data_IF_614468803331
#
_entry.id   IF_614468803331
#
_cell.length_a   1.000
_cell.length_b   1.000
_cell.length_c   1.000
_cell.angle_alpha   90.00
_cell.angle_beta   90.00
_cell.angle_gamma   90.00
#
_symmetry.space_group_name_H-M   'P 1'
#
loop_
_entity.id
_entity.type
_entity.pdbx_description
1 polymer ?
#
# COMPACT_ATOMS: atom_id res chain seq x y z
N UNK A 1 16.72 -8.35 16.42
CA UNK A 1 15.45 -7.33 16.29
C UNK A 1 15.92 -7.19 14.66
N UNK A 2 14.13 -7.95 13.77
CA UNK A 2 13.82 -7.44 12.87
C UNK A 2 13.50 -5.87 12.67
N UNK A 3 14.81 -5.26 11.98
CA UNK A 3 14.55 -3.30 11.56
C UNK A 3 13.29 -3.31 11.07
N UNK A 4 12.27 -2.69 11.52
CA UNK A 4 11.34 -2.20 10.85
C UNK A 4 11.43 -1.07 9.72
N UNK A 5 12.22 -1.18 8.88
CA UNK A 5 12.76 -0.33 7.35
C UNK A 5 13.07 -1.03 6.09
N UNK A 6 12.20 -0.50 5.07
CA UNK A 6 12.22 -0.58 4.00
C UNK A 6 13.92 -1.65 3.60
N UNK A 7 13.89 -2.53 2.93
CA UNK A 7 15.15 -3.20 2.10
C UNK A 7 16.33 -2.10 1.58
N UNK A 8 17.43 -2.10 1.53
CA UNK A 8 18.40 -1.27 1.26
C UNK A 8 19.20 -2.05 -0.27
N UNK A 9 20.11 -1.60 -1.24
CA UNK A 9 20.49 -2.38 -2.26
C UNK A 9 19.67 -2.16 -2.90
N UNK A 10 20.09 -3.07 -4.46
CA UNK A 10 19.16 -3.77 -5.60
C UNK A 10 19.26 -4.75 -5.47
N UNK A 11 17.82 -5.56 -5.79
CA UNK A 11 16.58 -6.74 -6.08
C UNK A 11 17.86 -7.71 -6.37
N UNK A 12 18.61 -8.24 -6.48
CA UNK A 12 19.58 -8.95 -7.36
C UNK A 12 19.36 -10.55 -6.88
N UNK A 13 18.58 -10.99 -5.64
CA UNK A 13 18.41 -11.72 -4.84
C UNK A 13 16.51 -12.25 -5.90
N UNK A 14 16.23 -11.56 -6.74
CA UNK A 14 14.79 -11.68 -7.33
C UNK A 14 14.26 -13.23 -7.73
N UNK A 15 15.63 -13.49 -8.39
CA UNK A 15 15.08 -15.24 -9.80
C UNK A 15 15.72 -16.25 -8.25
N UNK A 16 16.33 -16.01 -7.29
CA UNK A 16 16.68 -17.18 -5.96
C UNK A 16 15.16 -16.91 -5.63
N UNK A 17 14.59 -15.96 -4.81
CA UNK A 17 13.25 -15.96 -4.49
C UNK A 17 12.05 -16.33 -4.96
N UNK A 18 12.09 -16.18 -5.91
CA UNK A 18 11.14 -16.23 -7.28
C UNK A 18 10.84 -18.16 -7.60
N UNK A 19 12.28 -18.38 -7.81
CA UNK A 19 12.48 -19.99 -7.88
C UNK A 19 12.24 -20.78 -6.57
N UNK A 20 12.73 -20.21 -5.21
CA UNK A 20 12.11 -20.97 -4.31
C UNK A 20 10.50 -20.47 -4.25
N UNK A 21 9.95 -19.54 -4.45
CA UNK A 21 8.47 -19.68 -4.55
C UNK A 21 7.94 -20.89 -5.48
N UNK A 22 8.31 -21.55 -6.33
CA UNK A 22 8.02 -22.46 -6.96
C UNK A 22 7.85 -22.04 -8.65
N UNK A 23 8.28 -20.54 -9.25
CA UNK A 23 7.90 -20.25 -10.32
C UNK A 23 8.50 -20.37 -11.49
N UNK A 24 8.33 -20.46 -12.49
CA UNK A 24 9.00 -20.78 -13.45
C UNK A 24 9.32 -19.31 -13.91
N UNK A 25 10.61 -19.34 -13.48
CA UNK A 25 12.32 -18.18 -13.76
C UNK A 25 12.76 -18.01 -14.93
N UNK A 26 12.47 -17.16 -15.80
CA UNK A 26 13.42 -17.23 -17.03
C UNK A 26 14.56 -15.86 -16.23
N UNK A 27 15.59 -15.62 -16.90
CA UNK A 27 17.02 -14.23 -16.28
C UNK A 27 17.03 -13.54 -17.87
N UNK A 28 16.16 -12.11 -17.81
CA UNK A 28 16.88 -12.12 -18.82
C UNK A 28 18.29 -11.50 -18.86
N UNK A 29 19.09 -11.46 -20.71
CA UNK A 29 20.38 -11.80 -20.53
C UNK A 29 20.80 -9.96 -19.51
N UNK A 30 21.98 -9.68 -18.59
CA UNK A 30 22.20 -8.63 -18.13
C UNK A 30 21.47 -7.86 -17.47
N UNK A 31 20.18 -8.57 -16.52
CA UNK A 31 19.61 -8.25 -15.59
C UNK A 31 20.04 -7.66 -14.88
N UNK A 32 20.87 -8.47 -13.77
CA UNK A 32 21.58 -7.86 -12.73
C UNK A 32 22.28 -6.42 -12.74
N UNK A 33 22.83 -5.94 -13.79
CA UNK A 33 22.86 -4.69 -13.76
C UNK A 33 22.39 -3.70 -14.57
N UNK A 34 20.66 -4.36 -15.33
CA UNK A 34 20.24 -3.28 -15.82
C UNK A 34 19.24 -2.70 -14.96
N UNK A 35 18.92 -0.88 -14.91
CA UNK A 35 17.63 -0.38 -14.46
C UNK A 35 18.33 0.93 -14.43
N UNK A 36 17.93 2.16 -14.26
CA UNK A 36 18.05 3.56 -13.94
C UNK A 36 18.78 4.16 -12.83
N UNK A 37 19.65 3.09 -12.31
CA UNK A 37 20.48 3.35 -10.90
C UNK A 37 19.78 2.71 -9.74
N UNK A 38 20.07 2.31 -8.84
CA UNK A 38 20.21 1.88 -7.75
C UNK A 38 18.65 2.39 -6.85
N UNK A 39 18.10 1.28 -6.33
CA UNK A 39 16.81 1.02 -5.27
C UNK A 39 17.30 2.70 -4.26
N UNK A 40 16.46 3.01 -3.37
CA UNK A 40 17.08 3.76 -2.40
C UNK A 40 16.34 3.03 -0.73
N UNK A 41 15.00 2.18 -1.48
CA UNK A 41 14.61 1.46 -0.15
C UNK A 41 13.32 0.74 -0.86
N UNK A 42 13.40 -0.76 -0.82
CA UNK A 42 12.28 -1.37 -1.13
C UNK A 42 11.24 -1.65 -0.28
N UNK A 43 10.26 -0.61 -0.39
CA UNK A 43 9.28 -1.21 0.67
C UNK A 43 7.97 -1.94 0.31
N UNK A 44 7.62 -2.16 -0.79
CA UNK A 44 6.76 -3.41 -1.60
C UNK A 44 6.54 -3.87 -3.03
N UNK A 45 5.66 -4.30 -3.87
CA UNK A 45 5.41 -4.61 -5.13
C UNK A 45 4.21 -3.36 -5.70
N UNK A 46 4.15 -3.05 -6.55
CA UNK A 46 3.52 -2.31 -7.76
C UNK A 46 3.23 -3.03 -8.92
N UNK A 47 2.00 -3.73 -9.04
CA UNK A 47 1.65 -4.28 -10.18
C UNK A 47 0.64 -3.56 -11.38
N UNK A 48 1.00 -3.98 -12.43
CA UNK A 48 0.60 -3.50 -13.80
C UNK A 48 -0.17 -4.36 -14.66
N UNK A 49 -0.38 -3.93 -15.89
CA UNK A 49 -1.02 -5.04 -17.04
C UNK A 49 -0.21 -3.77 -18.09
N UNK A 50 0.07 -4.36 -19.29
CA UNK A 50 1.06 -3.66 -19.93
C UNK A 50 0.23 -3.13 -21.18
N UNK A 51 -1.18 -3.39 -20.95
CA UNK A 51 -2.34 -2.88 -21.85
C UNK A 51 -2.04 -3.45 -23.23
N UNK A 52 -1.31 -4.93 -23.82
CA UNK A 52 -1.14 -5.88 -24.09
C UNK A 52 -1.03 -7.52 -23.91
N UNK A 53 -1.35 -8.34 -24.80
CA UNK A 53 -1.45 -9.47 -24.54
C UNK A 53 -0.04 -10.69 -24.71
N UNK A 54 0.76 -9.61 -25.56
CA UNK A 54 1.75 -10.10 -26.50
C UNK A 54 2.68 -9.60 -25.97
N UNK A 55 3.13 -8.42 -24.92
CA UNK A 55 4.23 -7.62 -24.65
C UNK A 55 5.31 -8.86 -23.92
N UNK A 56 6.67 -9.08 -24.43
CA UNK A 56 7.32 -9.25 -24.18
C UNK A 56 8.30 -8.68 -23.09
N UNK A 57 9.23 -9.98 -22.38
CA UNK A 57 10.02 -9.14 -21.52
C UNK A 57 11.18 -8.45 -22.16
N UNK A 58 11.17 -8.58 -23.48
CA UNK A 58 12.30 -7.69 -24.27
C UNK A 58 11.35 -6.31 -24.74
N UNK A 59 10.32 -5.89 -25.19
CA UNK A 59 9.66 -4.69 -24.34
C UNK A 59 9.39 -3.81 -23.53
N UNK A 60 10.24 -4.85 -22.66
CA UNK A 60 10.11 -4.28 -20.82
C UNK A 60 11.36 -3.94 -20.96
N UNK A 61 12.58 -4.58 -21.10
CA UNK A 61 13.79 -4.67 -20.97
C UNK A 61 14.65 -3.22 -21.62
N UNK A 62 13.50 -3.16 -22.95
CA UNK A 62 14.14 -1.89 -23.94
C UNK A 62 13.14 -0.91 -23.80
N UNK A 63 12.24 -1.08 -23.38
CA UNK A 63 11.11 0.00 -23.43
C UNK A 63 10.38 0.30 -24.37
N UNK A 64 10.13 1.09 -24.91
CA UNK A 64 9.04 1.83 -25.86
C UNK A 64 9.61 3.11 -26.38
N UNK A 65 9.21 3.89 -27.98
CA UNK A 65 9.91 4.99 -28.26
C UNK A 65 9.96 6.17 -27.65
N UNK A 66 9.24 6.40 -26.73
CA UNK A 66 8.32 7.51 -25.68
C UNK A 66 9.17 7.51 -24.13
N UNK A 67 9.56 5.78 -23.95
CA UNK A 67 10.02 5.83 -22.92
C UNK A 67 11.27 4.62 -22.54
N UNK A 68 12.37 5.20 -22.53
CA UNK A 68 13.21 4.17 -21.97
C UNK A 68 13.20 2.83 -21.16
N UNK A 69 13.34 1.66 -21.20
CA UNK A 69 13.30 0.69 -20.34
C UNK A 69 14.82 0.57 -19.51
N UNK A 70 14.57 -0.29 -18.50
CA UNK A 70 13.63 -0.90 -18.25
C UNK A 70 12.16 -0.29 -18.01
N UNK A 71 11.19 -1.09 -18.18
CA UNK A 71 9.78 -0.40 -17.87
C UNK A 71 9.03 -1.36 -16.84
N UNK A 72 9.87 -2.23 -16.58
CA UNK A 72 9.70 -3.02 -14.70
C UNK A 72 10.77 -4.18 -14.58
N UNK A 73 10.95 -4.48 -13.29
CA UNK A 73 11.48 -5.53 -12.58
C UNK A 73 11.53 -6.53 -12.98
N UNK A 74 10.10 -7.27 -12.92
CA UNK A 74 9.57 -8.84 -13.49
C UNK A 74 8.45 -8.48 -15.12
N UNK A 75 8.89 -9.01 -15.60
CA UNK A 75 7.47 -9.74 -16.46
C UNK A 75 6.90 -10.68 -16.02
N UNK A 76 5.40 -10.89 -16.70
CA UNK A 76 4.56 -12.19 -16.32
C UNK A 76 3.76 -12.26 -18.01
N UNK A 77 4.65 -13.21 -18.19
CA UNK A 77 3.69 -13.74 -19.82
C UNK A 77 2.46 -14.53 -18.98
N UNK A 78 1.33 -14.74 -20.37
CA UNK A 78 0.20 -15.52 -20.37
C UNK A 78 -0.08 -16.65 -19.56
N UNK A 79 0.73 -17.31 -20.32
CA UNK A 79 1.39 -18.79 -19.27
C UNK A 79 1.70 -18.88 -17.98
N UNK A 80 2.43 -17.81 -17.39
CA UNK A 80 3.02 -17.18 -16.20
C UNK A 80 4.03 -18.04 -15.71
N UNK A 81 5.25 -17.51 -16.76
CA UNK A 81 6.46 -17.48 -17.12
C UNK A 81 6.76 -15.96 -16.61
N UNK A 82 7.71 -16.06 -15.51
CA UNK A 82 8.07 -14.98 -15.07
C UNK A 82 9.73 -14.46 -15.49
N UNK A 83 9.41 -12.92 -16.23
CA UNK A 83 10.83 -12.50 -16.86
C UNK A 83 11.61 -11.84 -15.21
N UNK A 84 12.88 -12.22 -15.01
CA UNK A 84 13.41 -11.22 -14.12
C UNK A 84 14.74 -10.35 -15.06
N UNK A 85 13.90 -8.61 -15.68
CA UNK A 85 14.45 -8.02 -16.58
C UNK A 85 15.33 -7.22 -15.92
N UNK A 86 15.49 -6.51 -14.99
CA UNK A 86 16.10 -5.59 -14.70
C UNK A 86 16.46 -5.90 -12.64
N UNK A 87 17.37 -5.65 -11.90
CA UNK A 87 18.00 -5.59 -10.49
C UNK A 87 17.34 -3.97 -10.60
N UNK A 88 17.95 -2.65 -11.00
CA UNK A 88 18.10 -1.50 -10.77
C UNK A 88 16.26 -0.73 -10.95
N UNK A 89 16.50 0.12 -10.72
CA UNK A 89 14.86 1.27 -10.61
C UNK A 89 14.93 1.12 -12.15
N UNK A 90 12.87 1.37 -12.32
CA UNK A 90 12.60 0.96 -13.61
C UNK A 90 11.65 2.03 -14.19
N UNK A 91 11.25 2.12 -14.82
CA UNK A 91 10.21 3.42 -15.19
C UNK A 91 8.66 2.91 -15.15
N UNK A 92 8.48 2.83 -14.14
CA UNK A 92 7.41 1.77 -13.26
C UNK A 92 5.78 3.13 -13.57
N UNK A 93 6.23 3.64 -12.37
CA UNK A 93 5.49 4.05 -11.76
C UNK A 93 4.99 5.58 -11.54
N UNK A 94 5.91 6.60 -12.22
CA UNK A 94 5.52 7.94 -12.29
C UNK A 94 4.95 8.64 -11.75
N UNK A 95 4.62 9.92 -11.78
CA UNK A 95 3.54 10.88 -10.73
C UNK A 95 2.27 9.75 -10.24
N UNK A 96 2.07 9.95 -8.82
CA UNK A 96 1.35 9.34 -7.98
C UNK A 96 1.56 9.47 -6.68
N UNK A 97 0.78 8.96 -5.88
CA UNK A 97 0.97 8.67 -4.42
C UNK A 97 0.42 7.33 -3.56
N UNK A 98 0.89 7.27 -2.74
CA UNK A 98 0.11 6.16 -1.77
C UNK A 98 0.53 6.53 -0.69
N UNK A 99 -0.75 6.08 0.23
CA UNK A 99 0.13 6.31 1.61
C UNK A 99 1.49 6.49 2.36
N UNK A 100 2.05 5.07 2.21
CA UNK A 100 3.44 4.79 2.75
C UNK A 100 4.52 4.95 1.35
N UNK A 101 4.28 5.29 0.70
CA UNK A 101 5.26 6.07 -0.66
C UNK A 101 5.42 7.62 -0.44
N UNK A 102 6.50 8.06 -0.37
CA UNK A 102 6.76 9.66 -1.01
C UNK A 102 5.73 9.97 -2.40
N UNK A 103 5.48 11.09 -2.61
CA UNK A 103 4.62 11.61 -3.58
C UNK A 103 6.32 11.17 -4.68
N UNK A 104 5.76 10.84 -6.20
CA UNK A 104 6.09 10.50 -7.54
C UNK A 104 7.36 9.64 -7.35
N UNK A 105 7.75 9.28 -6.41
CA UNK A 105 8.97 8.74 -6.02
C UNK A 105 8.61 6.60 -5.87
N UNK A 106 7.41 6.38 -6.57
CA UNK A 106 6.99 5.11 -6.57
C UNK A 106 7.97 4.15 -7.46
N UNK A 107 9.31 4.52 -8.38
CA UNK A 107 9.82 4.01 -9.06
C UNK A 107 11.02 3.35 -7.87
N UNK A 108 11.40 4.65 -7.37
CA UNK A 108 12.60 3.81 -6.15
C UNK A 108 12.35 3.21 -5.15
N UNK A 109 10.98 2.84 -4.70
CA UNK A 109 10.58 2.07 -3.65
C UNK A 109 9.73 0.60 -3.88
N UNK A 110 9.51 0.85 -4.89
CA UNK A 110 8.63 -0.02 -5.49
C UNK A 110 9.55 -1.18 -6.42
N UNK A 111 9.44 -2.33 -6.11
CA UNK A 111 9.47 -3.21 -7.42
C UNK A 111 8.43 -3.37 -8.58
N UNK A 112 8.51 -3.22 -9.76
CA UNK A 112 7.13 -3.14 -10.88
C UNK A 112 6.89 -4.61 -11.38
N UNK A 113 5.92 -5.19 -11.42
CA UNK A 113 5.38 -6.32 -11.94
C UNK A 113 4.62 -5.87 -13.63
N UNK A 114 5.17 -6.50 -14.24
CA UNK A 114 4.28 -6.03 -15.79
C UNK A 114 3.68 -7.31 -16.19
N UNK A 115 2.59 -7.17 -15.98
CA UNK A 115 1.68 -8.63 -16.79
C UNK A 115 1.41 -8.46 -18.33
N UNK A 116 1.58 -9.27 -19.14
CA UNK A 116 1.46 -9.39 -20.59
C UNK A 116 0.12 -9.49 -20.44
N UNK A 117 -1.26 -8.60 -20.50
CA UNK A 117 -2.54 -8.20 -20.57
C UNK A 117 -2.73 -7.05 -20.84
N UNK A 118 -4.11 -7.23 -22.09
CA UNK A 118 -5.01 -6.15 -22.74
C UNK A 118 -5.29 -5.61 -21.14
N UNK A 119 -5.62 -6.41 -20.07
CA UNK A 119 -6.64 -5.96 -19.62
C UNK A 119 -8.20 -6.11 -19.36
N UNK A 120 -9.17 -5.87 -18.50
CA UNK A 120 -10.33 -5.04 -18.99
C UNK A 120 -10.94 -4.28 -18.10
N UNK A 121 -12.09 -3.84 -18.28
CA UNK A 121 -12.42 -2.52 -17.78
C UNK A 121 -12.33 -2.62 -16.28
N UNK A 122 -12.18 -1.91 -15.01
CA UNK A 122 -11.81 -1.66 -14.02
C UNK A 122 -13.12 -1.80 -13.20
N UNK A 123 -14.69 -2.19 -13.78
CA UNK A 123 -15.87 -2.44 -12.95
C UNK A 123 -16.03 -4.27 -13.78
N UNK A 124 -15.17 -4.71 -14.41
CA UNK A 124 -15.30 -6.14 -14.78
C UNK A 124 -15.31 -7.09 -13.50
N UNK A 125 -15.58 -8.21 -13.27
CA UNK A 125 -15.18 -8.98 -12.13
C UNK A 125 -14.00 -9.66 -12.17
N UNK A 126 -13.22 -9.83 -10.92
CA UNK A 126 -12.24 -10.17 -10.99
C UNK A 126 -11.62 -11.13 -11.81
N UNK A 127 -10.66 -11.32 -12.11
CA UNK A 127 -9.60 -11.34 -13.34
C UNK A 127 -10.27 -12.04 -14.75
N UNK A 128 -11.27 -11.35 -15.15
CA UNK A 128 -12.49 -12.01 -16.34
C UNK A 128 -11.49 -12.24 -17.28
N UNK A 129 -9.97 -11.58 -17.53
CA UNK A 129 -9.44 -11.87 -19.12
C UNK A 129 -7.94 -12.20 -18.28
N UNK A 130 -7.72 -12.53 -16.87
CA UNK A 130 -6.16 -13.39 -16.60
C UNK A 130 -6.24 -14.39 -17.12
N UNK A 131 -5.27 -15.36 -17.31
CA UNK A 131 -5.49 -16.48 -17.34
C UNK A 131 -4.74 -17.27 -15.37
N UNK A 132 -5.61 -18.41 -15.29
CA UNK A 132 -4.94 -18.59 -14.11
C UNK A 132 -3.67 -18.93 -14.05
N UNK A 133 -2.40 -19.50 -14.89
CA UNK A 133 -1.19 -19.20 -14.66
C UNK A 133 -0.72 -17.98 -14.81
N UNK A 134 -0.78 -17.30 -15.26
CA UNK A 134 -0.60 -15.78 -15.15
C UNK A 134 -0.51 -15.19 -13.57
N UNK A 135 -2.44 -15.48 -13.54
CA UNK A 135 -2.50 -14.55 -11.81
C UNK A 135 -1.56 -15.41 -10.99
N UNK A 136 -1.63 -17.18 -10.74
CA UNK A 136 -0.56 -17.71 -9.56
C UNK A 136 0.64 -17.10 -9.42
N UNK A 137 1.20 -16.98 -11.06
CA UNK A 137 2.37 -16.06 -11.21
C UNK A 137 2.69 -15.26 -10.27
N UNK A 138 1.47 -13.94 -10.60
CA UNK A 138 1.59 -12.80 -9.94
C UNK A 138 1.52 -12.60 -8.35
N UNK A 139 0.38 -14.11 -7.69
CA UNK A 139 0.45 -13.88 -6.38
C UNK A 139 1.95 -14.46 -5.90
N UNK A 140 2.56 -15.13 -6.85
CA UNK A 140 3.72 -15.66 -6.33
C UNK A 140 4.50 -15.13 -6.62
N UNK A 141 4.91 -14.17 -7.07
CA UNK A 141 5.89 -13.08 -7.24
C UNK A 141 5.40 -12.50 -6.44
N UNK A 142 4.55 -11.51 -5.99
CA UNK A 142 4.18 -10.82 -4.76
C UNK A 142 4.32 -11.31 -3.40
N UNK A 143 3.83 -12.58 -2.82
CA UNK A 143 4.06 -13.44 -1.88
C UNK A 143 5.51 -13.19 -1.69
N UNK A 144 6.55 -13.90 -2.96
CA UNK A 144 7.96 -14.12 -2.69
C UNK A 144 8.69 -12.73 -1.95
N UNK A 145 8.34 -11.66 -2.46
CA UNK A 145 8.92 -10.19 -2.63
C UNK A 145 8.68 -10.15 -1.45
N UNK A 146 7.62 -9.89 -0.53
CA UNK A 146 6.45 -9.51 0.36
C UNK A 146 7.50 -10.24 1.60
N UNK A 147 7.50 -11.66 1.38
CA UNK A 147 8.33 -12.43 2.32
C UNK A 147 10.29 -11.96 2.43
N UNK A 148 10.48 -11.62 1.36
CA UNK A 148 11.74 -11.92 1.24
C UNK A 148 11.95 -9.92 2.08
N UNK A 149 11.48 -9.07 2.14
CA UNK A 149 10.82 -8.12 2.59
C UNK A 149 10.72 -8.20 3.96
N UNK A 150 9.96 -8.74 4.35
CA UNK A 150 9.41 -9.09 5.80
C UNK A 150 7.99 -8.05 5.90
N UNK A 151 7.42 -7.80 4.84
CA UNK A 151 6.68 -6.68 5.00
C UNK A 151 4.93 -7.94 4.66
N UNK A 152 4.31 -7.16 4.64
CA UNK A 152 2.60 -7.84 4.33
C UNK A 152 2.12 -7.67 3.30
N UNK A 153 0.93 -8.37 2.61
CA UNK A 153 0.47 -8.06 1.16
C UNK A 153 -0.10 -6.85 1.16
N UNK A 154 -0.53 -6.15 2.63
CA UNK A 154 -1.01 -4.32 2.16
C UNK A 154 0.39 -3.75 1.75
N UNK A 155 1.18 -4.23 1.12
CA UNK A 155 2.86 -3.32 0.62
C UNK A 155 2.47 -3.94 -1.18
N UNK A 156 1.45 -4.87 -1.20
CA UNK A 156 1.47 -5.08 -2.60
C UNK A 156 0.37 -4.12 -3.12
N UNK A 157 0.70 -3.35 -4.30
CA UNK A 157 -0.73 -1.95 -4.45
C UNK A 157 -0.52 -2.34 -6.12
N UNK A 158 -2.02 -1.61 -6.91
CA UNK A 158 -2.25 -1.59 -8.75
C UNK A 158 -1.48 -0.35 -8.67
N UNK A 159 -1.01 0.15 -9.95
CA UNK A 159 -0.80 1.62 -10.45
C UNK A 159 -1.89 1.96 -10.26
N UNK A 160 -2.95 1.62 -10.19
CA UNK A 160 -3.98 2.39 -10.45
C UNK A 160 -4.52 3.38 -9.12
N UNK A 161 -4.30 2.61 -7.94
CA UNK A 161 -4.33 3.09 -6.63
C UNK A 161 -3.43 4.05 -6.38
N UNK A 162 -1.95 4.09 -7.17
CA UNK A 162 -0.94 4.85 -7.10
C UNK A 162 -1.21 6.40 -7.74
N UNK A 163 -1.38 5.66 -9.44
CA UNK A 163 -1.18 7.24 -10.25
C UNK A 163 -3.01 7.25 -11.11
N UNK A 164 -3.78 6.10 -10.38
CA UNK A 164 -5.66 6.60 -11.04
C UNK A 164 -5.74 8.21 -10.41
N UNK A 165 -5.85 8.61 -9.48
CA UNK A 165 -6.32 10.06 -9.39
C UNK A 165 -5.44 11.03 -9.76
N UNK A 166 -3.42 10.67 -10.28
CA UNK A 166 -3.10 11.61 -10.62
C UNK A 166 -2.85 11.61 -12.31
N UNK A 167 -3.31 10.90 -12.85
CA UNK A 167 -2.96 10.30 -14.56
C UNK A 167 -4.11 9.51 -14.99
N UNK A 168 -5.16 8.88 -14.26
CA UNK A 168 -6.00 8.27 -14.80
C UNK A 168 -5.87 6.97 -15.07
N UNK A 169 -4.92 6.48 -14.60
CA UNK A 169 -4.69 5.21 -14.84
C UNK A 169 -5.42 4.14 -13.79
N UNK A 170 -5.57 2.74 -14.43
CA UNK A 170 -6.64 1.63 -14.28
C UNK A 170 -6.15 0.28 -14.32
N UNK A 171 -4.58 0.41 -14.74
CA UNK A 171 -3.90 -0.99 -14.29
C UNK A 171 -3.86 -1.15 -12.90
N UNK A 172 -4.01 -2.27 -12.35
CA UNK A 172 -4.28 -3.57 -13.23
C UNK A 172 -5.74 -3.89 -13.74
N UNK A 173 -5.71 -3.94 -14.94
CA UNK A 173 -7.33 -3.59 -15.14
C UNK A 173 -8.19 -4.97 -14.59
N UNK A 174 -9.56 -5.12 -14.26
CA UNK A 174 -10.12 -6.46 -14.07
C UNK A 174 -9.50 -7.29 -12.71
N UNK A 175 -8.75 -6.69 -11.76
CA UNK A 175 -8.25 -6.79 -11.07
C UNK A 175 -8.59 -6.53 -9.97
N UNK A 176 -9.31 -7.03 -8.93
CA UNK A 176 -9.79 -6.19 -7.62
C UNK A 176 -8.34 -6.32 -6.70
N UNK A 177 -8.29 -5.48 -6.24
CA UNK A 177 -6.47 -5.27 -5.28
C UNK A 177 -6.78 -5.79 -3.71
N UNK A 178 -8.33 -5.36 -3.54
CA UNK A 178 -8.40 -6.20 -1.88
C UNK A 178 -8.26 -7.46 -2.01
N UNK A 179 -8.59 -8.30 -3.23
CA UNK A 179 -8.70 -9.93 -3.53
C UNK A 179 -7.65 -10.66 -3.87
N UNK A 180 -6.46 -9.73 -4.31
CA UNK A 180 -5.06 -9.98 -4.83
C UNK A 180 -4.43 -9.93 -3.66
N UNK A 181 -4.74 -8.87 -2.52
CA UNK A 181 -4.24 -8.62 -1.26
C UNK A 181 -4.21 -9.68 -0.25
N UNK A 182 -5.80 -10.72 -1.02
CA UNK A 182 -5.82 -11.84 0.30
C UNK A 182 -5.22 -12.75 -0.25
N UNK A 183 -5.17 -13.08 -1.56
CA UNK A 183 -4.86 -14.70 -2.04
C UNK A 183 -3.35 -14.07 -1.70
N UNK A 184 -2.54 -13.60 -1.80
CA UNK A 184 -1.12 -12.58 -1.28
C UNK A 184 -0.88 -13.21 -0.38
N UNK A 185 -2.48 -12.45 0.77
CA UNK A 185 -1.68 -12.77 2.23
C UNK A 185 -1.99 -14.17 2.76
N UNK A 186 -2.39 -14.65 2.02
CA UNK A 186 -2.86 -16.81 2.12
C UNK A 186 -1.33 -17.29 1.65
N UNK A 187 -0.70 -16.63 0.45
CA UNK A 187 0.14 -17.76 0.18
C UNK A 187 1.66 -16.71 1.23
N UNK A 188 1.90 -15.85 1.53
CA UNK A 188 2.52 -15.64 2.15
C UNK A 188 2.67 -16.18 3.31
N UNK A 189 1.41 -16.36 4.27
CA UNK A 189 1.24 -17.45 5.54
C UNK A 189 1.51 -16.51 6.52
N UNK A 190 1.88 -16.48 7.70
CA UNK A 190 2.27 -16.54 8.64
C UNK A 190 3.44 -15.68 8.73
N UNK A 191 3.42 -14.14 8.54
CA UNK A 191 4.85 -13.34 8.06
C UNK A 191 4.42 -12.66 9.94
N UNK A 192 5.94 -12.70 10.52
CA UNK A 192 5.83 -11.74 11.65
C UNK A 192 5.45 -10.55 11.06
N UNK A 193 4.61 -9.59 11.41
CA UNK A 193 5.04 -7.94 11.56
C UNK A 193 4.50 -7.29 10.30
N UNK A 194 3.24 -6.49 10.37
CA UNK A 194 3.16 -5.46 8.80
C UNK A 194 2.14 -4.83 9.32
N UNK A 195 1.97 -3.72 8.58
CA UNK A 195 0.89 -2.83 8.84
C UNK A 195 -0.68 -3.01 8.78
N UNK A 196 -1.57 -3.17 9.67
CA UNK A 196 -2.35 -3.66 10.08
C UNK A 196 -3.53 -2.75 9.55
N UNK A 197 -4.48 -3.06 9.16
CA UNK A 197 -5.20 -1.94 7.71
C UNK A 197 -5.97 -1.19 9.01
N UNK A 198 -6.16 0.03 7.91
CA UNK A 198 -6.73 1.07 8.60
C UNK A 198 -8.01 1.10 9.17
N UNK A 199 -8.66 1.47 10.06
CA UNK A 199 -10.25 1.09 10.45
C UNK A 199 -11.03 1.58 9.61
N UNK A 200 -11.89 0.51 9.60
CA UNK A 200 -12.96 1.19 8.59
C UNK A 200 -14.21 2.02 9.03
N UNK A 201 -13.95 3.33 8.34
CA UNK A 201 -14.96 4.69 8.38
C UNK A 201 -16.11 4.27 7.90
N UNK A 202 -17.01 4.37 8.61
CA UNK A 202 -18.79 4.29 8.11
C UNK A 202 -18.82 5.71 7.31
N UNK A 203 -19.11 5.31 6.01
CA UNK A 203 -19.25 6.67 4.99
C UNK A 203 -20.12 8.01 5.59
N UNK A 204 -19.77 8.62 5.47
CA UNK A 204 -21.26 10.46 5.76
C UNK A 204 -20.81 10.27 7.40
N UNK A 205 -20.70 9.57 8.02
CA UNK A 205 -20.57 9.03 9.67
C UNK A 205 -19.85 10.17 10.33
N UNK A 206 -18.64 10.60 9.96
CA UNK A 206 -17.41 11.37 10.70
C UNK A 206 -17.11 12.14 9.54
N UNK A 207 -17.34 12.52 8.50
CA UNK A 207 -17.03 13.29 7.59
C UNK A 207 -16.74 15.10 8.11
N UNK A 208 -17.43 15.40 9.04
CA UNK A 208 -16.98 16.88 9.42
C UNK A 208 -16.35 16.89 10.76
N UNK A 209 -15.45 15.53 11.26
CA UNK A 209 -14.99 15.71 12.63
C UNK A 209 -13.14 16.10 12.09
N UNK A 210 -12.97 16.81 12.77
CA UNK A 210 -11.79 17.86 12.74
C UNK A 210 -11.35 18.38 14.49
N UNK A 211 -10.76 17.42 14.79
CA UNK A 211 -10.47 18.26 16.21
C UNK A 211 -8.75 18.49 16.57
N UNK A 212 -8.47 19.30 16.92
CA UNK A 212 -6.54 19.35 17.04
C UNK A 212 -6.71 20.60 18.40
N UNK A 213 -5.38 20.83 18.26
CA UNK A 213 -4.90 21.49 19.43
C UNK A 213 -5.33 22.87 19.24
N UNK A 214 -6.13 23.43 19.97
CA UNK A 214 -7.36 24.83 19.93
C UNK A 214 -8.49 24.51 19.50
N UNK A 215 -8.95 23.64 19.31
CA UNK A 215 -10.33 23.00 19.19
C UNK A 215 -11.13 23.10 20.42
N UNK A 216 -12.09 23.76 20.70
CA UNK A 216 -12.90 23.61 21.96
C UNK A 216 -14.54 23.14 22.11
N UNK A 217 -14.94 23.17 22.89
CA UNK A 217 -16.72 22.58 22.85
C UNK A 217 -16.59 21.01 23.12
N UNK A 218 -17.72 20.62 23.55
CA UNK A 218 -18.81 19.44 23.89
C UNK A 218 -17.88 18.34 22.98
N UNK A 219 -17.83 18.59 21.41
CA UNK A 219 -17.13 17.74 20.95
C UNK A 219 -15.90 17.05 21.89
N UNK A 220 -14.64 18.32 21.99
CA UNK A 220 -13.51 17.84 22.63
C UNK A 220 -13.85 16.95 24.04
N UNK A 221 -14.78 17.51 25.11
CA UNK A 221 -15.32 16.66 26.10
C UNK A 221 -15.38 15.18 25.39
N UNK A 222 -16.26 15.38 25.04
CA UNK A 222 -16.48 13.56 24.33
C UNK A 222 -15.21 13.18 23.79
N UNK A 223 -14.50 14.02 23.29
CA UNK A 223 -13.09 13.09 22.77
C UNK A 223 -12.40 12.45 24.03
N UNK A 224 -12.02 13.39 25.11
CA UNK A 224 -11.31 12.91 26.05
C UNK A 224 -12.35 12.10 26.66
N UNK A 225 -13.73 12.01 27.37
CA UNK A 225 -13.87 10.60 28.02
C UNK A 225 -14.01 9.51 27.09
N UNK A 226 -13.68 9.14 25.59
CA UNK A 226 -13.13 8.14 24.99
C UNK A 226 -12.33 7.81 25.17
N UNK A 227 -11.42 8.91 25.15
CA UNK A 227 -9.57 8.67 25.60
C UNK A 227 -9.52 8.04 26.77
N UNK A 228 -9.89 8.47 28.00
CA UNK A 228 -10.23 7.80 29.60
C UNK A 228 -10.58 6.47 29.51
N UNK A 229 -11.89 6.82 28.62
CA UNK A 229 -12.71 4.81 28.73
C UNK A 229 -11.69 4.11 27.93
N UNK A 230 -10.92 4.51 26.82
CA UNK A 230 -10.27 3.49 25.96
C UNK A 230 -9.44 2.97 27.14
N UNK A 231 -8.40 4.08 27.19
CA UNK A 231 -7.09 3.03 28.12
C UNK A 231 -7.15 4.18 29.61
N UNK A 232 -7.60 3.71 30.62
CA UNK A 232 -7.78 4.56 32.23
C UNK A 232 -6.50 4.31 32.42
N UNK A 233 -5.08 3.48 32.30
CA UNK A 233 -4.25 3.66 32.89
C UNK A 233 -2.92 4.74 32.25
N UNK A 234 -3.60 5.10 31.45
CA UNK A 234 -2.62 6.36 30.58
C UNK A 234 -3.50 8.05 30.73
N UNK A 235 -4.48 8.06 30.49
CA UNK A 235 -5.54 9.32 30.60
C UNK A 235 -6.11 9.62 31.93
N UNK A 236 -5.28 9.03 33.13
CA UNK A 236 -6.04 9.35 34.64
C UNK A 236 -5.64 10.87 34.49
N UNK A 237 -4.58 11.62 34.02
CA UNK A 237 -4.85 12.85 34.42
C UNK A 237 -5.02 14.00 33.03
N UNK A 238 -5.64 13.78 31.81
CA UNK A 238 -6.19 14.22 31.01
C UNK A 238 -7.49 14.87 31.50
N UNK A 239 -7.34 16.32 31.55
CA UNK A 239 -8.87 16.65 32.37
C UNK A 239 -9.93 16.56 30.89
N UNK A 240 -11.38 16.63 31.36
CA UNK A 240 -12.44 16.83 30.77
C UNK A 240 -12.95 18.06 30.88
N UNK A 241 -12.28 18.84 30.11
CA UNK A 241 -12.90 20.17 30.38
C UNK A 241 -13.03 20.81 28.39
N UNK A 242 -13.08 19.66 27.95
CA UNK A 242 -13.90 20.68 26.84
C UNK A 242 -12.59 21.36 25.72
N UNK A 243 -11.14 21.07 26.53
CA UNK A 243 -10.35 21.93 25.86
C UNK A 243 -9.38 20.97 25.24
N UNK A 244 -9.29 20.98 23.80
CA UNK A 244 -8.30 20.10 23.04
C UNK A 244 -6.58 21.13 23.24
N UNK A 245 -5.98 20.86 24.50
CA UNK A 245 -4.62 20.88 25.17
C UNK A 245 -3.49 20.26 24.18
N UNK A 246 -2.73 20.32 24.63
CA UNK A 246 -1.30 19.82 24.83
C UNK A 246 -1.53 18.20 25.34
N UNK A 247 -2.01 18.06 26.44
CA UNK A 247 -2.30 16.58 26.51
C UNK A 247 -3.28 16.05 26.26
N UNK A 248 -3.96 16.83 25.39
CA UNK A 248 -5.45 15.95 24.36
C UNK A 248 -4.48 15.78 23.43
N UNK A 249 -3.65 16.58 23.16
CA UNK A 249 -2.83 16.33 21.87
C UNK A 249 -1.77 14.77 21.35
N UNK A 250 -0.99 14.69 23.21
CA UNK A 250 -0.74 13.87 23.38
C UNK A 250 -1.63 12.48 23.42
N UNK A 251 -2.38 12.36 24.60
CA UNK A 251 -3.38 11.48 24.24
C UNK A 251 -4.28 10.97 22.95
N UNK A 252 -4.22 11.64 22.27
CA UNK A 252 -4.61 11.40 20.67
C UNK A 252 -3.53 10.47 19.64
N UNK A 253 -2.18 11.03 19.80
CA UNK A 253 -0.99 10.51 19.23
C UNK A 253 -0.82 9.37 19.87
N UNK A 254 -0.69 8.97 21.42
CA UNK A 254 -0.70 7.88 21.74
C UNK A 254 -1.96 6.63 21.62
N UNK A 255 -3.33 6.85 21.11
CA UNK A 255 -3.76 6.02 21.00
C UNK A 255 -3.79 6.23 19.14
N UNK A 256 -3.34 6.89 18.49
CA UNK A 256 -3.11 6.78 17.28
C UNK A 256 -1.88 6.03 17.03
N UNK A 257 -0.83 5.89 17.97
CA UNK A 257 0.44 4.93 18.21
C UNK A 257 0.23 3.60 18.19
N UNK A 258 -0.87 3.21 19.12
CA UNK A 258 -1.42 2.19 19.49
C UNK A 258 -2.59 1.27 18.92
N UNK A 259 -3.16 2.42 17.41
CA UNK A 259 -4.34 2.11 16.39
C UNK A 259 -4.04 1.47 15.43
N UNK A 260 -3.48 0.41 14.99
CA UNK A 260 -3.14 0.20 13.81
C UNK A 260 -4.16 0.85 12.92
N UNK A 261 -3.19 1.42 11.66
CA UNK A 261 -3.77 2.17 10.27
C UNK A 261 -4.08 3.66 10.54
N UNK A 262 -3.97 4.24 11.93
CA UNK A 262 -4.04 6.06 11.84
C UNK A 262 -2.71 6.13 11.85
N UNK A 263 -2.47 7.43 11.32
CA UNK A 263 -1.43 8.51 11.27
C UNK A 263 -1.66 8.95 12.30
N UNK A 264 -0.20 9.27 13.17
CA UNK A 264 0.04 9.84 14.31
C UNK A 264 0.36 10.73 14.19
N UNK A 265 -0.48 12.00 14.29
CA UNK A 265 -0.44 13.32 14.23
C UNK A 265 -0.93 13.87 14.91
N UNK A 266 -1.85 14.07 16.03
CA UNK A 266 -2.27 14.33 17.10
C UNK A 266 -3.87 14.67 16.62
N UNK A 267 -3.95 14.80 15.57
CA UNK A 267 -5.49 15.18 14.39
C UNK A 267 -6.12 14.00 14.75
N UNK A 268 -7.98 13.95 15.64
CA UNK A 268 -8.87 13.90 15.26
C UNK A 268 -9.76 13.83 13.69
N UNK A 269 -9.25 13.23 12.88
CA UNK A 269 -10.42 13.22 11.71
C UNK A 269 -11.22 12.04 12.04
N UNK A 270 -11.59 11.64 10.32
CA UNK A 270 -12.76 10.24 10.41
C UNK A 270 -12.41 9.29 10.70
N UNK A 271 -10.99 8.87 10.32
CA UNK A 271 -10.60 7.39 10.89
C UNK A 271 -10.62 7.56 12.17
N UNK A 272 -9.60 8.71 13.05
CA UNK A 272 -9.44 8.55 14.30
C UNK A 272 -10.91 8.69 14.96
N UNK A 273 -11.26 9.06 14.80
CA UNK A 273 -12.89 9.44 15.42
C UNK A 273 -13.86 8.05 15.28
N UNK A 274 -13.73 7.30 14.04
CA UNK A 274 -14.62 6.00 13.42
C UNK A 274 -13.50 4.90 14.67
N UNK A 275 -12.24 5.11 14.78
CA UNK A 275 -11.27 3.95 15.88
C UNK A 275 -11.60 4.17 17.17
N UNK A 276 -12.05 5.79 17.80
CA UNK A 276 -12.64 5.59 18.36
C UNK A 276 -14.13 5.67 19.23
N UNK A 277 -14.89 5.19 17.81
CA UNK A 277 -16.29 5.31 17.69
C UNK A 277 -17.03 6.43 18.57
N UNK A 278 -16.03 7.51 18.24
CA UNK A 278 -16.37 8.60 18.93
C UNK A 278 -18.60 8.76 18.59
N UNK A 279 -18.98 9.55 19.59
CA UNK A 279 -20.22 10.18 19.69
C UNK A 279 -20.25 11.52 19.17
N UNK A 280 -21.00 11.70 18.02
CA UNK A 280 -21.34 12.75 17.52
C UNK A 280 -22.16 13.84 18.21
N UNK A 281 -21.51 14.95 19.17
CA UNK A 281 -22.54 15.86 20.04
C UNK A 281 -23.36 16.95 18.81
N UNK A 282 -24.45 16.60 18.95
CA UNK A 282 -25.34 18.05 18.12
C UNK A 282 -25.04 19.59 18.72
N UNK A 283 -24.47 20.28 17.88
CA UNK A 283 -24.33 22.12 18.25
C UNK A 283 -25.11 22.03 19.02
N UNK A 284 -26.49 22.32 18.84
CA UNK A 284 -27.58 22.38 19.59
C UNK A 284 -28.05 21.95 20.89
N UNK A 285 -27.50 21.02 21.35
CA UNK A 285 -28.43 20.42 22.67
C UNK A 285 -27.60 20.79 23.66
N UNK A 286 -27.30 21.78 23.75
CA UNK A 286 -26.84 22.64 24.96
C UNK A 286 -27.57 24.34 25.11
N UNK A 287 -28.69 24.81 24.44
CA UNK A 287 -29.28 25.91 24.47
C UNK A 287 -30.73 25.63 25.69
N UNK A 288 -30.41 24.64 26.50
CA UNK A 288 -31.12 24.36 27.96
C UNK A 288 -30.73 24.74 29.25
#
# INVERSE_FOLDING_TARGET
MPQPGGWRGDPVWLAEVLRAEGLDVVEFPGWRNRGHGDFKDIRGVMVHHTGSDTASAESIARGRPDLAGPLSQLHIARDGTVTVVAAGVAWHAGVGMYPWLPANMGNWHTIGIECANSGTSPTAPHRRNWPDAQYVALIGCCAAICRRLGVPATRTIGHKEYAGRAQGKWDPGGIDMDRLRRDVAARIGSVGGGPRPRPTVPVGKYAEVLLYRGSRGPQVAELQRRLKHAYAAYAGDLRIDGVYGPDTEAAVREFQRRTAGLKVDGVVGPATAAALRLRLVDPESDAG
#
